data_IF_851918468127
#
_entry.id   IF_851918468127
#
_cell.length_a   1.000
_cell.length_b   1.000
_cell.length_c   1.000
_cell.angle_alpha   90.00
_cell.angle_beta   90.00
_cell.angle_gamma   90.00
#
_symmetry.space_group_name_H-M   'P 1'
#
loop_
_entity.id
_entity.type
_entity.pdbx_description
1 polymer ?
#
# COMPACT_ATOMS: atom_id res chain seq x y z
N UNK A 1 -16.81 8.93 -54.90
CA UNK A 1 -16.56 9.69 -53.48
C UNK A 1 -16.60 8.81 -52.70
N UNK A 2 -15.19 8.63 -51.87
CA UNK A 2 -15.69 7.83 -50.73
C UNK A 2 -16.13 8.89 -49.74
N UNK A 3 -17.10 8.44 -48.96
CA UNK A 3 -17.60 9.28 -48.14
C UNK A 3 -16.37 9.27 -46.84
N UNK A 4 -16.09 10.48 -46.45
CA UNK A 4 -15.13 10.51 -45.78
C UNK A 4 -15.45 10.58 -44.61
N UNK A 5 -14.37 9.17 -43.98
CA UNK A 5 -15.35 9.16 -42.90
C UNK A 5 -14.80 9.44 -41.73
N UNK A 6 -15.53 10.67 -41.49
CA UNK A 6 -15.34 11.81 -40.25
C UNK A 6 -15.27 11.10 -39.03
N UNK A 7 -14.02 11.68 -38.16
CA UNK A 7 -13.68 11.04 -37.15
C UNK A 7 -14.69 11.38 -35.83
N UNK A 8 -15.09 10.35 -35.23
CA UNK A 8 -15.59 10.29 -33.83
C UNK A 8 -14.95 11.29 -32.96
N UNK A 9 -15.68 12.30 -32.49
CA UNK A 9 -15.52 12.79 -31.17
C UNK A 9 -15.95 12.25 -29.79
N UNK A 10 -15.10 11.52 -28.85
CA UNK A 10 -15.66 11.30 -27.32
C UNK A 10 -15.60 11.98 -26.27
N UNK A 11 -16.88 12.30 -25.88
CA UNK A 11 -17.54 13.11 -24.73
C UNK A 11 -17.92 12.08 -23.60
N UNK A 12 -16.64 12.87 -22.58
CA UNK A 12 -16.46 12.08 -21.37
C UNK A 12 -17.84 12.36 -20.30
N UNK A 13 -18.59 13.61 -20.92
CA UNK A 13 -19.20 14.23 -19.92
C UNK A 13 -20.62 13.74 -20.30
N UNK A 14 -20.82 12.59 -21.26
CA UNK A 14 -21.88 11.96 -21.73
C UNK A 14 -21.90 10.74 -20.97
N UNK A 15 -22.70 10.72 -20.23
CA UNK A 15 -22.73 9.35 -19.34
C UNK A 15 -23.74 9.40 -17.69
N UNK A 16 -24.49 8.36 -17.46
CA UNK A 16 -25.21 8.30 -16.97
C UNK A 16 -25.00 8.34 -15.18
N UNK A 17 -25.93 9.02 -15.16
CA UNK A 17 -25.39 9.47 -12.62
C UNK A 17 -26.05 8.01 -12.36
N UNK A 18 -26.93 7.25 -12.39
CA UNK A 18 -27.83 6.26 -11.77
C UNK A 18 -27.34 4.59 -12.20
N UNK A 19 -26.76 4.70 -13.15
CA UNK A 19 -26.58 3.48 -13.93
C UNK A 19 -26.96 3.22 -15.09
N UNK A 20 -27.40 1.76 -15.63
CA UNK A 20 -27.45 1.93 -16.91
C UNK A 20 -27.10 2.44 -18.08
N UNK A 21 -26.94 1.94 -19.15
CA UNK A 21 -26.25 2.68 -20.34
C UNK A 21 -27.30 3.92 -20.60
N UNK A 22 -26.65 4.61 -21.59
CA UNK A 22 -26.84 5.79 -22.07
C UNK A 22 -26.25 6.20 -23.81
N UNK A 23 -26.72 6.90 -23.84
CA UNK A 23 -26.56 7.03 -25.87
C UNK A 23 -26.56 8.48 -25.99
N UNK A 24 -25.41 9.09 -26.86
CA UNK A 24 -25.56 10.38 -27.09
C UNK A 24 -24.74 10.49 -28.98
N UNK A 25 -25.12 11.58 -29.67
CA UNK A 25 -25.02 11.27 -31.30
C UNK A 25 -24.17 12.66 -31.58
N UNK A 26 -22.84 11.38 -31.86
CA UNK A 26 -21.69 12.53 -32.30
C UNK A 26 -22.21 13.51 -32.82
N UNK A 27 -21.52 14.90 -32.58
CA UNK A 27 -21.83 16.14 -33.52
C UNK A 27 -20.76 16.35 -35.12
N UNK A 28 -20.08 15.51 -34.94
CA UNK A 28 -19.08 15.52 -36.32
C UNK A 28 -19.25 14.68 -37.13
N UNK A 29 -19.40 13.36 -36.84
CA UNK A 29 -19.49 11.84 -37.69
C UNK A 29 -20.93 11.76 -37.52
N UNK A 30 -22.29 12.09 -36.99
CA UNK A 30 -23.20 11.63 -37.02
C UNK A 30 -23.49 10.59 -35.97
N UNK A 31 -22.60 9.49 -35.70
CA UNK A 31 -22.54 8.27 -35.17
C UNK A 31 -23.36 8.33 -34.03
N UNK A 32 -23.77 7.64 -33.28
CA UNK A 32 -24.39 6.80 -32.54
C UNK A 32 -23.51 6.21 -31.60
N UNK A 33 -23.20 6.86 -30.19
CA UNK A 33 -22.36 6.50 -29.06
C UNK A 33 -22.93 6.09 -28.12
N UNK A 34 -22.72 4.62 -28.06
CA UNK A 34 -23.29 4.20 -26.39
C UNK A 34 -22.20 4.37 -25.32
N UNK A 35 -22.74 4.78 -24.02
CA UNK A 35 -22.19 4.30 -23.07
C UNK A 35 -22.55 3.50 -22.12
N UNK A 36 -21.59 2.51 -21.59
CA UNK A 36 -22.03 1.37 -20.28
C UNK A 36 -20.76 1.88 -19.61
N UNK A 37 -22.00 2.05 -18.13
CA UNK A 37 -20.90 2.20 -17.08
C UNK A 37 -21.34 0.83 -16.10
N UNK A 38 -19.74 0.65 -15.45
CA UNK A 38 -19.81 -0.74 -14.64
C UNK A 38 -18.65 -0.33 -13.50
N UNK A 39 -19.09 -0.77 -12.43
CA UNK A 39 -17.72 -0.88 -11.30
C UNK A 39 -16.93 -1.81 -11.97
N UNK A 40 -15.84 -0.55 -11.84
CA UNK A 40 -14.39 -1.43 -11.85
C UNK A 40 -13.25 -2.01 -10.40
N UNK A 41 -12.52 -3.14 -10.85
CA UNK A 41 -12.29 -4.50 -12.08
C UNK A 41 -14.47 -4.79 -12.01
N UNK A 42 -14.72 -5.33 -13.31
CA UNK A 42 -15.74 -6.20 -13.34
C UNK A 42 -15.47 -7.39 -14.34
N UNK A 43 -15.25 -8.89 -14.12
CA UNK A 43 -15.83 -9.25 -12.26
C UNK A 43 -15.22 -8.48 -11.41
N UNK A 44 -15.11 -8.38 -10.03
CA UNK A 44 -14.64 -8.15 -8.96
C UNK A 44 -13.30 -9.22 -9.19
N UNK A 45 -11.75 -8.47 -9.49
CA UNK A 45 -11.15 -9.45 -9.38
C UNK A 45 -10.94 -10.21 -7.91
N UNK A 46 -10.12 -11.28 -7.77
CA UNK A 46 -10.08 -11.79 -6.74
C UNK A 46 -9.09 -11.04 -6.07
N UNK A 47 -9.10 -10.08 -5.96
CA UNK A 47 -8.26 -8.43 -4.75
C UNK A 47 -8.73 -7.35 -5.15
N UNK A 48 -10.17 -7.13 -5.34
CA UNK A 48 -10.40 -5.62 -6.10
C UNK A 48 -11.52 -5.09 -5.11
N UNK A 49 -11.63 -3.87 -4.85
CA UNK A 49 -12.51 -3.42 -4.24
C UNK A 49 -13.46 -2.34 -5.09
N UNK A 50 -13.61 -3.13 -6.25
CA UNK A 50 -14.92 -2.08 -6.80
C UNK A 50 -14.95 -0.63 -6.79
N UNK A 51 -14.12 0.51 -6.34
CA UNK A 51 -14.23 1.36 -5.80
C UNK A 51 -14.41 2.52 -6.97
N UNK A 52 -13.83 2.36 -8.37
CA UNK A 52 -13.95 3.00 -9.40
C UNK A 52 -15.27 2.74 -10.21
N UNK A 53 -15.56 3.49 -11.05
CA UNK A 53 -16.45 3.64 -12.27
C UNK A 53 -15.68 3.55 -13.54
N UNK A 54 -15.95 2.14 -14.50
CA UNK A 54 -15.58 2.47 -15.77
C UNK A 54 -16.95 2.83 -16.58
N UNK A 55 -16.54 3.83 -17.78
CA UNK A 55 -17.51 4.52 -18.40
C UNK A 55 -17.28 3.87 -20.06
N UNK A 56 -17.13 3.21 -20.72
CA UNK A 56 -17.08 2.64 -21.73
C UNK A 56 -17.80 3.01 -22.64
N UNK A 57 -17.44 4.15 -23.92
CA UNK A 57 -18.34 4.31 -24.75
C UNK A 57 -17.62 3.84 -25.75
N UNK A 58 -18.68 3.61 -26.96
CA UNK A 58 -18.90 2.80 -28.29
C UNK A 58 -19.58 2.60 -29.48
N UNK A 59 -19.58 2.46 -30.64
CA UNK A 59 -20.51 2.24 -31.66
C UNK A 59 -22.02 1.89 -30.93
N UNK A 60 -23.16 2.13 -30.88
CA UNK A 60 -24.30 1.39 -30.52
C UNK A 60 -24.69 0.47 -31.14
N UNK A 61 -24.09 0.29 -32.54
CA UNK A 61 -24.42 -1.10 -33.62
C UNK A 61 -23.75 -2.20 -32.57
N UNK A 62 -22.69 -1.75 -31.88
CA UNK A 62 -21.51 -3.07 -31.87
C UNK A 62 -20.90 -3.61 -32.37
N UNK A 63 -19.68 -4.11 -31.89
CA UNK A 63 -18.56 -4.98 -32.57
C UNK A 63 -17.87 -3.79 -33.92
N UNK A 64 -18.48 -2.94 -33.98
CA UNK A 64 -17.63 -2.24 -35.39
C UNK A 64 -16.85 -0.95 -34.55
N UNK A 65 -15.85 -0.82 -35.64
CA UNK A 65 -14.64 0.33 -35.25
C UNK A 65 -14.68 1.36 -36.10
N UNK A 66 -14.66 2.74 -35.27
CA UNK A 66 -14.37 4.15 -35.53
C UNK A 66 -12.90 4.76 -35.73
N UNK A 67 -12.75 5.66 -36.44
CA UNK A 67 -11.41 6.57 -36.43
C UNK A 67 -11.92 7.49 -35.43
N UNK A 68 -11.37 7.21 -34.06
CA UNK A 68 -11.23 8.45 -33.53
C UNK A 68 -10.36 9.89 -33.55
N UNK A 69 -11.13 11.09 -33.85
CA UNK A 69 -10.70 11.96 -33.50
C UNK A 69 -10.24 13.36 -32.50
N UNK A 70 -10.89 12.69 -31.61
CA UNK A 70 -10.43 13.23 -30.33
C UNK A 70 -11.28 12.81 -28.87
N UNK A 71 -10.95 13.68 -27.93
CA UNK A 71 -11.99 12.63 -26.97
C UNK A 71 -11.88 14.22 -25.80
N UNK A 72 -12.92 14.23 -25.71
CA UNK A 72 -12.97 15.77 -25.07
C UNK A 72 -13.41 15.58 -23.24
N UNK A 73 -12.74 15.86 -22.45
CA UNK A 73 -13.05 15.73 -21.26
C UNK A 73 -14.34 16.13 -20.66
N UNK A 74 -14.41 15.96 -18.95
CA UNK A 74 -15.57 16.71 -18.53
C UNK A 74 -16.06 18.04 -18.60
N UNK A 75 -14.86 18.97 -19.12
CA UNK A 75 -14.93 20.46 -19.24
C UNK A 75 -15.21 20.57 -20.57
N UNK A 76 -15.30 19.75 -21.60
CA UNK A 76 -14.95 19.91 -23.06
C UNK A 76 -13.67 20.08 -23.91
N UNK A 77 -12.88 19.86 -22.63
CA UNK A 77 -11.13 20.08 -23.41
C UNK A 77 -10.41 19.07 -23.64
N UNK A 78 -10.13 19.31 -25.08
CA UNK A 78 -9.46 18.14 -25.95
C UNK A 78 -8.21 17.54 -24.93
N UNK A 79 -8.37 16.31 -24.92
CA UNK A 79 -7.11 15.50 -24.24
C UNK A 79 -5.96 15.30 -25.33
N UNK A 80 -5.22 16.49 -25.58
CA UNK A 80 -3.70 16.59 -26.12
C UNK A 80 -3.25 15.52 -25.81
N UNK A 81 -3.27 14.41 -26.48
CA UNK A 81 -2.01 13.94 -26.90
C UNK A 81 -1.51 13.29 -28.11
N UNK A 82 -0.30 13.38 -28.10
CA UNK A 82 -0.14 13.25 -30.11
C UNK A 82 -0.44 11.60 -30.24
N UNK A 83 -0.55 10.75 -29.34
CA UNK A 83 -1.06 9.35 -30.00
C UNK A 83 -2.64 8.91 -29.63
N UNK A 84 -3.37 10.02 -29.29
CA UNK A 84 -5.09 9.49 -28.83
C UNK A 84 -5.68 10.23 -30.33
N UNK A 85 -4.83 11.18 -31.40
CA UNK A 85 -5.65 12.02 -32.53
C UNK A 85 -5.37 11.35 -33.71
N UNK A 86 -6.84 11.75 -34.23
CA UNK A 86 -6.48 10.23 -35.14
C UNK A 86 -6.67 9.08 -35.57
N UNK A 87 -6.88 7.98 -34.55
CA UNK A 87 -6.52 7.07 -34.06
C UNK A 87 -7.72 5.98 -35.20
N UNK A 88 -7.04 4.94 -35.66
CA UNK A 88 -7.91 4.61 -36.69
C UNK A 88 -8.72 3.27 -35.94
N UNK A 89 -9.32 2.42 -35.91
CA UNK A 89 -9.51 1.40 -35.75
C UNK A 89 -9.75 1.05 -34.59
N UNK A 90 -10.46 2.09 -33.47
CA UNK A 90 -10.93 2.08 -32.10
C UNK A 90 -11.89 1.53 -31.92
N UNK A 91 -12.26 0.51 -31.61
CA UNK A 91 -13.10 -0.18 -31.30
C UNK A 91 -14.02 0.49 -29.51
N UNK A 92 -13.17 0.97 -29.09
CA UNK A 92 -13.37 1.35 -27.70
C UNK A 92 -12.85 2.65 -27.23
N UNK A 93 -13.27 3.68 -26.33
CA UNK A 93 -12.78 4.90 -25.45
C UNK A 93 -13.23 4.46 -23.80
N UNK A 94 -12.26 4.18 -23.02
CA UNK A 94 -12.90 4.09 -21.66
C UNK A 94 -12.81 5.13 -20.69
N UNK A 95 -13.30 5.87 -19.64
CA UNK A 95 -12.72 6.72 -18.78
C UNK A 95 -12.97 6.16 -17.57
N UNK A 96 -12.47 6.41 -16.82
CA UNK A 96 -11.80 5.39 -15.28
C UNK A 96 -12.12 6.49 -14.04
N UNK A 97 -13.21 6.44 -13.44
CA UNK A 97 -13.49 7.88 -12.11
C UNK A 97 -13.95 7.12 -10.68
N UNK A 98 -13.42 8.06 -9.58
CA UNK A 98 -13.74 7.10 -8.30
C UNK A 98 -15.30 7.11 -8.17
N UNK A 99 -16.08 6.12 -7.56
CA UNK A 99 -17.41 6.20 -7.62
C UNK A 99 -17.51 6.90 -6.13
N UNK A 100 -16.81 7.41 -5.24
CA UNK A 100 -17.10 8.53 -4.09
C UNK A 100 -17.16 9.61 -4.22
N UNK A 101 -16.78 10.20 -5.26
CA UNK A 101 -16.29 11.69 -5.50
C UNK A 101 -17.49 12.84 -5.40
N UNK A 102 -18.54 12.58 -5.91
CA UNK A 102 -19.70 13.95 -5.70
C UNK A 102 -21.22 12.76 -4.89
N UNK A 103 -21.16 11.51 -4.27
CA UNK A 103 -21.94 10.80 -3.56
C UNK A 103 -22.75 10.28 -4.32
N UNK A 104 -23.69 9.34 -3.85
CA UNK A 104 -24.66 8.48 -4.42
C UNK A 104 -25.44 9.29 -5.90
N UNK A 105 -25.75 8.39 -7.19
CA UNK A 105 -26.97 9.40 -7.88
C UNK A 105 -26.67 10.31 -8.59
N UNK A 106 -24.56 11.05 -8.43
CA UNK A 106 -24.40 11.97 -9.32
C UNK A 106 -23.47 11.59 -10.23
N UNK A 107 -22.89 12.32 -11.09
CA UNK A 107 -21.86 12.10 -11.88
C UNK A 107 -20.18 12.35 -11.55
N UNK A 108 -19.45 11.43 -11.36
CA UNK A 108 -18.30 11.62 -11.24
C UNK A 108 -17.36 13.08 -12.01
N UNK A 109 -16.80 13.67 -12.21
CA UNK A 109 -16.44 14.90 -12.78
C UNK A 109 -15.11 14.66 -13.11
N UNK A 110 -14.09 14.09 -12.35
CA UNK A 110 -12.37 13.96 -12.45
C UNK A 110 -12.29 12.63 -13.01
N UNK A 111 -12.01 12.55 -14.10
CA UNK A 111 -11.56 11.69 -14.91
C UNK A 111 -10.07 11.29 -14.34
N UNK A 112 -9.54 9.92 -14.31
CA UNK A 112 -8.45 9.19 -13.75
C UNK A 112 -7.55 8.72 -14.71
N UNK A 113 -8.43 8.67 -15.65
CA UNK A 113 -7.69 7.28 -16.50
C UNK A 113 -8.63 7.21 -17.60
N UNK A 114 -7.79 7.46 -18.95
CA UNK A 114 -8.53 6.91 -20.15
C UNK A 114 -7.85 5.80 -20.78
N UNK A 115 -8.61 4.83 -21.36
CA UNK A 115 -8.19 3.96 -21.74
C UNK A 115 -8.82 3.82 -23.38
N UNK A 116 -8.30 3.43 -24.69
CA UNK A 116 -8.05 3.82 -25.81
C UNK A 116 -7.80 1.78 -26.34
N UNK A 117 -9.06 1.32 -26.77
CA UNK A 117 -9.02 0.54 -27.36
C UNK A 117 -9.02 0.32 -28.97
N UNK A 118 -8.17 -0.73 -29.39
CA UNK A 118 -8.32 -0.82 -31.21
C UNK A 118 -7.91 -1.99 -31.44
N UNK A 119 -8.62 -2.15 -32.50
CA UNK A 119 -8.63 -3.91 -33.09
C UNK A 119 -7.33 -4.37 -33.23
N UNK A 120 -6.90 -5.64 -32.82
CA UNK A 120 -5.75 -6.62 -32.91
C UNK A 120 -4.67 -5.80 -31.37
N UNK A 121 -4.71 -4.74 -30.97
CA UNK A 121 -3.42 -4.00 -29.81
C UNK A 121 -4.23 -4.30 -28.41
N UNK A 122 -3.47 -4.45 -27.18
CA UNK A 122 -3.77 -3.80 -25.99
C UNK A 122 -4.16 -2.55 -26.05
N UNK A 123 -4.90 -2.33 -24.88
CA UNK A 123 -5.68 -0.92 -24.64
C UNK A 123 -4.73 -0.03 -24.23
N UNK A 124 -4.40 0.75 -24.59
CA UNK A 124 -3.18 1.95 -24.23
C UNK A 124 -3.97 3.13 -23.27
N UNK A 125 -3.44 3.05 -22.00
CA UNK A 125 -3.85 4.01 -20.58
C UNK A 125 -3.00 5.41 -20.89
N UNK A 126 -4.38 6.35 -20.68
CA UNK A 126 -3.09 8.03 -20.74
C UNK A 126 -3.98 8.41 -19.01
N UNK A 127 -2.67 9.10 -18.14
CA UNK A 127 -3.22 9.72 -17.11
C UNK A 127 -3.01 11.08 -16.86
N UNK A 128 -3.64 12.00 -16.07
CA UNK A 128 -3.13 13.47 -15.97
C UNK A 128 -2.37 13.57 -15.35
N UNK A 129 -1.48 14.17 -15.51
CA UNK A 129 -0.16 14.86 -14.09
C UNK A 129 -0.67 15.96 -13.25
N UNK A 130 -1.49 15.63 -12.53
CA UNK A 130 -2.57 16.56 -11.67
C UNK A 130 -2.85 17.47 -12.27
N UNK A 131 -2.02 18.87 -11.48
CA UNK A 131 -2.73 20.18 -11.94
C UNK A 131 -2.80 21.03 -13.69
N UNK A 132 -1.57 20.51 -14.17
CA UNK A 132 -1.78 20.64 -15.68
C UNK A 132 -2.76 19.31 -16.50
N UNK A 133 -3.40 20.25 -17.68
CA UNK A 133 -4.32 19.62 -18.54
C UNK A 133 -3.08 18.50 -19.37
N UNK A 134 -2.13 17.89 -19.18
CA UNK A 134 -1.49 17.11 -20.31
C UNK A 134 -1.70 15.75 -19.66
N UNK A 135 -1.51 14.87 -20.46
CA UNK A 135 -2.12 13.54 -20.36
C UNK A 135 -0.80 12.47 -21.30
N UNK A 136 -0.51 11.80 -20.36
CA UNK A 136 0.90 10.75 -20.45
C UNK A 136 0.17 9.20 -20.53
N UNK A 137 0.88 8.80 -21.74
CA UNK A 137 0.63 7.34 -22.03
C UNK A 137 1.06 6.61 -20.53
N UNK A 138 0.67 5.52 -20.29
CA UNK A 138 0.86 4.25 -18.58
C UNK A 138 1.49 3.63 -19.21
N UNK A 139 2.98 3.58 -18.79
CA UNK A 139 3.71 2.62 -18.89
C UNK A 139 3.42 1.12 -17.79
N UNK A 140 3.86 0.13 -18.56
CA UNK A 140 3.31 -0.50 -19.15
C UNK A 140 2.40 -0.20 -19.82
N UNK A 141 2.13 -0.80 -21.38
CA UNK A 141 0.82 -0.42 -22.20
C UNK A 141 0.06 -1.07 -21.74
N UNK A 142 0.27 -2.74 -21.43
CA UNK A 142 -1.07 -3.31 -20.52
C UNK A 142 -0.59 -3.60 -19.26
N UNK A 143 -1.94 -3.02 -18.77
CA UNK A 143 -2.30 -3.06 -17.59
C UNK A 143 -2.94 -3.94 -17.05
N UNK A 144 -2.58 -5.07 -16.07
CA UNK A 144 -3.36 -6.38 -15.47
C UNK A 144 -4.71 -5.24 -14.97
N UNK A 145 -5.74 -5.98 -14.63
CA UNK A 145 -6.86 -5.19 -13.64
C UNK A 145 -6.54 -4.44 -12.25
N UNK A 146 -5.57 -5.20 -11.82
CA UNK A 146 -4.74 -4.94 -10.69
C UNK A 146 -4.24 -4.33 -10.28
N UNK A 147 -2.91 -4.03 -10.82
CA UNK A 147 -2.16 -2.78 -11.11
C UNK A 147 -3.06 -2.07 -12.09
N UNK A 148 -3.37 -1.75 -12.59
CA UNK A 148 -4.78 -0.70 -13.10
C UNK A 148 -5.48 0.27 -12.03
N UNK A 149 -6.21 -0.95 -10.92
CA UNK A 149 -6.80 -0.61 -9.77
C UNK A 149 -5.84 0.21 -8.63
N UNK A 150 -4.48 -0.27 -8.37
CA UNK A 150 -3.41 0.18 -8.07
C UNK A 150 -3.04 1.71 -7.95
N UNK A 151 -2.88 1.88 -9.28
CA UNK A 151 -2.94 3.15 -10.03
C UNK A 151 -4.27 3.97 -9.98
N UNK A 152 -5.09 3.59 -10.13
CA UNK A 152 -6.07 4.75 -9.59
C UNK A 152 -6.65 5.11 -8.26
N UNK A 153 -6.04 4.29 -7.70
CA UNK A 153 -5.74 4.46 -6.09
C UNK A 153 -4.79 5.25 -6.05
N UNK A 154 -3.33 5.11 -6.40
CA UNK A 154 -2.62 6.55 -6.30
C UNK A 154 -2.92 8.21 -6.88
N UNK A 155 -3.67 8.04 -8.11
CA UNK A 155 -4.12 8.90 -8.56
C UNK A 155 -5.37 9.51 -7.76
N UNK A 156 -6.34 8.20 -6.81
CA UNK A 156 -7.18 9.04 -6.34
C UNK A 156 -6.84 9.91 -4.91
N UNK A 157 -5.41 9.42 -3.97
CA UNK A 157 -5.04 10.10 -3.32
C UNK A 157 -4.45 11.64 -3.95
N UNK A 158 -4.07 11.72 -5.06
CA UNK A 158 -3.31 12.71 -5.03
C UNK A 158 -4.62 13.79 -5.84
N UNK A 159 -5.43 13.48 -6.28
CA UNK A 159 -6.67 14.11 -6.92
C UNK A 159 -7.99 14.55 -6.50
N UNK A 160 -8.24 13.50 -5.06
CA UNK A 160 -9.31 13.92 -4.08
C UNK A 160 -8.93 13.99 -2.52
N UNK A 161 -7.68 13.56 -2.14
CA UNK A 161 -7.21 13.90 -0.96
C UNK A 161 -7.66 12.74 -0.02
N UNK A 162 -7.73 11.61 -0.67
CA UNK A 162 -7.49 10.33 0.09
C UNK A 162 -6.71 10.03 0.15
N UNK A 163 -6.34 9.11 1.34
CA UNK A 163 -5.32 8.43 1.75
C UNK A 163 -5.95 6.73 2.41
N UNK A 164 -5.21 5.85 1.48
CA UNK A 164 -5.27 4.56 1.45
C UNK A 164 -4.12 4.04 2.53
N UNK A 165 -4.53 3.00 3.82
CA UNK A 165 -3.45 2.69 4.55
C UNK A 165 -2.91 1.07 4.09
N UNK A 166 -2.15 1.25 3.91
CA UNK A 166 -1.48 -0.01 3.40
C UNK A 166 -0.84 -0.45 4.76
N UNK A 167 -1.02 -1.34 5.07
CA UNK A 167 -0.84 -2.50 6.54
C UNK A 167 0.14 -3.70 5.98
N UNK A 168 0.66 -4.10 4.73
CA UNK A 168 2.24 -4.90 4.56
C UNK A 168 3.48 -4.52 4.91
N UNK A 169 3.69 -5.03 6.13
CA UNK A 169 5.16 -4.90 6.66
C UNK A 169 6.07 -4.67 5.18
N UNK A 170 7.11 -3.71 5.79
CA UNK A 170 7.78 -3.44 4.88
C UNK A 170 7.84 -2.33 3.56
N UNK A 171 6.49 -2.82 3.82
CA UNK A 171 5.89 -1.79 2.67
C UNK A 171 6.04 0.10 2.86
N UNK A 172 6.34 0.20 3.68
CA UNK A 172 6.65 1.36 4.44
C UNK A 172 8.39 1.74 5.12
N UNK A 173 8.93 2.58 4.90
CA UNK A 173 10.31 2.88 5.81
C UNK A 173 9.67 3.56 7.00
N UNK A 174 9.90 2.77 8.17
CA UNK A 174 9.70 3.44 10.10
C UNK A 174 10.21 4.62 9.52
N UNK A 175 9.49 5.76 9.81
CA UNK A 175 10.12 7.64 10.06
C UNK A 175 9.44 8.02 9.21
N UNK A 176 9.39 7.40 8.06
CA UNK A 176 8.63 8.19 7.10
C UNK A 176 7.45 8.00 6.31
N UNK A 177 6.42 9.41 5.87
CA UNK A 177 5.52 9.39 5.65
C UNK A 177 5.23 8.29 3.98
N UNK A 178 4.31 8.27 4.26
CA UNK A 178 3.79 7.49 2.40
C UNK A 178 2.08 8.10 1.85
N UNK A 179 1.30 7.55 1.49
CA UNK A 179 0.24 7.80 0.48
C UNK A 179 0.25 7.56 -1.21
N UNK A 180 0.69 8.12 -1.74
CA UNK A 180 1.08 8.14 -3.37
C UNK A 180 2.56 9.08 -3.83
N UNK A 181 2.69 8.65 -4.65
CA UNK A 181 4.15 9.06 -5.29
C UNK A 181 4.54 10.54 -5.10
N UNK A 182 3.19 11.18 -5.79
CA UNK A 182 3.08 13.00 -5.80
C UNK A 182 3.84 13.30 -4.24
N UNK A 183 3.46 12.62 -3.32
CA UNK A 183 3.74 13.04 -2.00
C UNK A 183 5.35 12.75 -1.93
N UNK A 184 6.11 12.34 -2.28
CA UNK A 184 7.64 11.76 -1.87
C UNK A 184 8.05 13.09 -0.71
N UNK A 185 7.89 12.33 0.44
CA UNK A 185 8.32 12.82 1.43
C UNK A 185 7.49 14.23 1.71
N UNK A 186 6.38 14.12 1.84
CA UNK A 186 5.35 15.11 2.34
C UNK A 186 3.81 14.21 2.27
N UNK A 187 4.29 12.71 2.57
CA UNK A 187 3.24 11.53 2.51
C UNK A 187 2.34 11.86 3.58
N UNK A 188 0.69 11.41 3.76
CA UNK A 188 0.25 12.18 4.70
C UNK A 188 0.11 10.80 5.95
N UNK A 189 0.56 9.23 5.55
CA UNK A 189 0.29 8.39 6.42
C UNK A 189 1.48 8.32 7.14
N UNK A 190 1.89 8.88 8.09
CA UNK A 190 3.06 8.43 9.38
C UNK A 190 3.11 6.92 9.58
N UNK A 191 4.15 6.42 9.87
CA UNK A 191 4.50 5.47 10.31
C UNK A 191 5.68 5.01 11.27
N UNK A 192 5.16 4.93 12.71
CA UNK A 192 6.03 5.18 13.67
C UNK A 192 5.86 3.45 14.52
N UNK A 193 7.48 2.63 14.71
CA UNK A 193 7.17 1.82 15.31
C UNK A 193 6.98 2.01 16.89
N UNK A 194 6.28 1.25 17.27
CA UNK A 194 5.79 1.34 18.55
C UNK A 194 6.62 -0.07 19.76
N UNK A 195 7.44 0.15 20.13
CA UNK A 195 7.77 -1.33 21.06
C UNK A 195 7.26 -1.03 22.00
N UNK A 196 6.37 -2.72 21.86
CA UNK A 196 5.36 -3.12 23.23
C UNK A 196 6.05 -4.13 23.90
N UNK A 197 6.62 -3.83 25.46
CA UNK A 197 7.32 -4.60 26.46
C UNK A 197 6.86 -4.75 27.52
N UNK A 198 6.96 -6.20 28.40
CA UNK A 198 6.35 -6.02 29.55
C UNK A 198 7.68 -5.24 30.53
N UNK A 199 7.30 -3.93 31.20
CA UNK A 199 8.76 -3.56 32.16
C UNK A 199 9.09 -4.31 32.75
N UNK A 200 8.97 -5.58 33.18
CA UNK A 200 9.27 -6.66 34.76
C UNK A 200 10.23 -7.41 33.86
N UNK A 201 10.37 -7.63 32.47
CA UNK A 201 11.06 -8.45 31.71
C UNK A 201 11.58 -7.60 30.75
N UNK A 202 11.51 -6.74 30.51
CA UNK A 202 12.27 -5.24 29.35
C UNK A 202 12.90 -6.10 28.26
N UNK A 203 14.53 -7.23 28.52
CA UNK A 203 15.27 -7.97 27.36
C UNK A 203 14.53 -9.38 26.89
N UNK A 204 13.55 -9.75 27.43
CA UNK A 204 12.80 -11.20 27.55
C UNK A 204 11.59 -11.15 25.95
N UNK A 205 10.83 -9.88 26.52
CA UNK A 205 9.44 -10.28 25.59
C UNK A 205 9.02 -9.21 25.30
N UNK A 206 9.27 -8.54 24.11
CA UNK A 206 9.20 -7.61 23.30
C UNK A 206 8.81 -7.66 21.95
N UNK A 207 7.49 -7.25 22.02
CA UNK A 207 6.79 -6.93 19.97
C UNK A 207 7.19 -5.74 19.87
N UNK A 208 7.14 -5.57 18.30
CA UNK A 208 6.57 -3.87 17.92
C UNK A 208 5.42 -3.91 17.18
N UNK A 209 4.19 -2.98 17.55
CA UNK A 209 3.54 -2.52 16.70
C UNK A 209 3.83 -1.52 15.36
N UNK A 210 3.51 -1.45 14.24
CA UNK A 210 3.59 -0.26 13.50
C UNK A 210 2.40 0.85 13.58
N UNK A 211 2.57 1.80 14.39
CA UNK A 211 1.57 2.93 14.45
C UNK A 211 1.42 3.64 12.93
N UNK A 212 0.28 3.26 12.09
CA UNK A 212 0.04 4.27 11.27
C UNK A 212 -1.07 5.10 11.55
N UNK A 213 -0.84 6.27 11.12
CA UNK A 213 -1.30 7.99 11.71
C UNK A 213 -1.57 8.40 10.51
N UNK A 214 -3.22 8.80 10.54
CA UNK A 214 -3.90 10.13 9.53
C UNK A 214 -4.36 11.15 10.29
N UNK A 215 -3.21 12.55 10.64
CA UNK A 215 -3.82 13.58 11.35
C UNK A 215 -3.54 14.79 10.92
N UNK A 216 -4.02 15.09 9.99
CA UNK A 216 -3.52 16.00 8.72
C UNK A 216 -4.94 16.93 8.79
N UNK A 217 -6.38 16.67 9.46
CA UNK A 217 -7.74 16.77 9.06
C UNK A 217 -8.24 16.93 7.88
N UNK A 218 -7.74 16.97 7.00
CA UNK A 218 -8.21 16.96 5.40
C UNK A 218 -8.23 16.53 4.32
N UNK A 219 -7.70 14.96 4.91
CA UNK A 219 -7.87 13.48 4.16
C UNK A 219 -9.16 12.86 4.37
N UNK A 220 -9.49 12.76 3.93
CA UNK A 220 -10.68 10.96 3.56
C UNK A 220 -9.66 9.98 3.80
N UNK A 221 -9.99 9.10 4.62
CA UNK A 221 -9.56 7.36 4.63
C UNK A 221 -10.19 6.48 2.95
N UNK A 222 -9.51 6.34 2.68
CA UNK A 222 -10.30 6.17 0.97
C UNK A 222 -10.54 4.61 2.03
N UNK A 223 -9.34 3.72 1.99
CA UNK A 223 -9.71 2.13 2.45
C UNK A 223 -8.21 1.69 3.58
N UNK A 224 -8.58 0.35 4.07
CA UNK A 224 -7.28 -0.05 4.78
C UNK A 224 -7.02 -1.41 4.26
N UNK A 225 -5.76 -1.50 3.90
CA UNK A 225 -5.40 -2.86 2.94
C UNK A 225 -4.45 -3.54 3.45
N UNK A 226 -3.93 -4.65 2.78
CA UNK A 226 -2.62 -5.23 3.03
C UNK A 226 -2.26 -6.00 1.82
N UNK A 227 -1.23 -6.44 1.16
CA UNK A 227 -0.86 -7.39 0.37
C UNK A 227 -0.12 -8.28 0.74
N UNK A 228 -0.90 -9.78 0.16
CA UNK A 228 -0.82 -10.94 1.45
C UNK A 228 0.49 -11.20 0.74
N UNK A 229 1.77 -12.11 1.53
CA UNK A 229 2.98 -12.29 1.59
C UNK A 229 3.91 -11.22 0.83
N UNK A 230 3.13 -9.68 1.08
CA UNK A 230 4.03 -8.70 0.51
C UNK A 230 3.76 -8.69 -1.05
N UNK A 231 2.97 -9.45 -1.66
CA UNK A 231 2.73 -9.97 -3.61
C UNK A 231 1.51 -8.59 -4.06
N UNK A 232 2.19 -7.58 -4.62
CA UNK A 232 1.24 -6.25 -5.05
C UNK A 232 -0.47 -7.30 -6.07
N UNK A 233 -0.15 -8.01 -6.62
CA UNK A 233 -1.30 -8.64 -7.38
C UNK A 233 -2.05 -9.67 -5.85
N UNK A 234 -2.04 -9.68 -5.29
CA UNK A 234 -2.58 -10.30 -3.87
C UNK A 234 -2.95 -9.28 -2.74
N UNK A 235 -3.78 -8.60 -3.22
CA UNK A 235 -4.12 -6.91 -2.63
C UNK A 235 -5.60 -7.36 -1.56
N UNK A 236 -5.57 -7.31 -0.32
CA UNK A 236 -6.63 -8.11 0.70
C UNK A 236 -7.36 -6.18 1.41
N UNK A 237 -8.66 -5.73 1.48
CA UNK A 237 -8.78 -5.45 1.81
C UNK A 237 -9.57 -5.01 3.48
N UNK A 238 -9.76 -4.70 4.17
CA UNK A 238 -9.51 -4.63 5.40
C UNK A 238 -11.04 -4.09 6.09
N UNK A 239 -12.01 -4.88 6.20
CA UNK A 239 -13.11 -4.47 6.64
C UNK A 239 -13.38 -4.10 8.10
N UNK A 240 -13.71 -3.47 8.59
CA UNK A 240 -13.49 -3.05 10.18
C UNK A 240 -15.33 -3.17 10.33
N UNK A 241 -16.11 -3.80 11.30
CA UNK A 241 -17.49 -3.29 11.56
C UNK A 241 -17.86 -1.94 12.42
N UNK A 242 -18.44 -0.88 11.54
CA UNK A 242 -18.97 0.42 12.00
C UNK A 242 -17.80 1.44 11.14
N UNK A 243 -16.85 0.61 10.65
CA UNK A 243 -16.24 1.80 9.93
C UNK A 243 -16.26 1.67 8.24
N UNK A 244 -17.05 2.83 8.61
CA UNK A 244 -17.75 3.22 6.57
C UNK A 244 -16.55 3.96 5.85
N UNK A 245 -15.89 2.73 4.78
CA UNK A 245 -14.99 3.46 3.93
C UNK A 245 -15.47 3.26 2.32
N UNK A 246 -15.00 4.54 1.84
CA UNK A 246 -14.52 6.00 2.20
C UNK A 246 -14.92 6.31 3.25
N UNK A 247 -14.52 7.01 4.03
CA UNK A 247 -15.27 8.26 5.09
C UNK A 247 -15.65 9.32 4.21
N UNK A 248 -16.53 10.17 4.60
CA UNK A 248 -17.12 10.62 3.90
C UNK A 248 -17.00 12.10 4.19
N UNK A 249 -15.90 12.56 5.47
CA UNK A 249 -15.52 13.65 5.74
C UNK A 249 -14.15 13.14 6.18
N UNK A 250 -13.00 14.21 6.08
CA UNK A 250 -11.75 14.03 6.58
C UNK A 250 -12.13 13.74 8.04
N UNK A 251 -11.00 11.92 8.15
CA UNK A 251 -10.58 11.83 9.99
C UNK A 251 -9.63 12.07 10.05
N UNK A 252 -9.12 11.86 11.45
CA UNK A 252 -8.06 10.88 12.22
C UNK A 252 -8.16 9.59 12.78
N UNK A 253 -7.04 8.89 11.65
CA UNK A 253 -7.49 7.65 11.80
C UNK A 253 -5.83 7.18 12.29
N UNK A 254 -5.93 6.48 13.45
CA UNK A 254 -4.65 5.70 13.71
C UNK A 254 -4.94 4.18 13.71
N UNK A 255 -4.05 3.35 13.60
CA UNK A 255 -4.13 1.87 13.06
C UNK A 255 -2.54 1.55 13.37
N UNK A 256 -2.28 0.71 15.15
CA UNK A 256 -1.43 -0.39 14.83
C UNK A 256 -1.78 -1.62 14.55
N UNK A 257 -0.52 -2.35 13.75
CA UNK A 257 -0.07 -2.91 12.91
C UNK A 257 0.55 -3.95 14.10
N UNK A 258 -0.03 -5.26 14.27
CA UNK A 258 1.06 -6.21 14.81
C UNK A 258 1.33 -7.26 13.70
N UNK A 259 2.57 -7.83 13.59
CA UNK A 259 2.79 -8.82 12.93
C UNK A 259 3.44 -10.33 13.52
N UNK A 260 3.64 -10.84 13.04
CA UNK A 260 4.02 -12.35 13.29
C UNK A 260 5.79 -12.21 12.46
N UNK A 261 6.56 -12.71 13.24
CA UNK A 261 8.35 -12.98 13.19
C UNK A 261 8.78 -12.61 11.38
N UNK A 262 8.57 -13.90 10.72
CA UNK A 262 8.35 -14.33 9.24
C UNK A 262 7.17 -13.59 8.20
N UNK A 263 6.53 -12.91 8.93
CA UNK A 263 4.54 -12.62 8.56
C UNK A 263 5.03 -11.07 7.85
N UNK A 264 4.79 -11.21 6.18
CA UNK A 264 4.48 -9.47 6.22
C UNK A 264 3.07 -8.94 6.14
N UNK A 265 2.30 -9.95 6.47
CA UNK A 265 0.28 -9.79 6.68
C UNK A 265 0.57 -9.54 8.17
N UNK A 266 -0.46 -8.11 8.36
CA UNK A 266 -1.50 -7.95 9.85
C UNK A 266 -2.05 -9.21 10.10
N UNK A 267 -1.47 -9.44 11.59
CA UNK A 267 -2.23 -10.76 12.54
C UNK A 267 -2.85 -9.83 13.45
N UNK A 268 -3.51 -8.94 13.76
CA UNK A 268 -4.19 -8.09 14.83
C UNK A 268 -3.66 -6.88 14.52
N UNK A 269 -4.82 -5.77 14.69
CA UNK A 269 -4.47 -4.60 14.40
C UNK A 269 -5.52 -3.85 15.84
N UNK A 270 -5.24 -2.78 15.91
CA UNK A 270 -5.95 -1.39 16.82
C UNK A 270 -6.13 -0.77 15.76
N UNK A 271 -7.47 0.06 16.02
CA UNK A 271 -8.05 0.94 15.29
C UNK A 271 -8.92 1.81 15.98
N UNK A 272 -7.80 3.28 16.25
CA UNK A 272 -9.10 4.51 16.52
C UNK A 272 -9.15 5.24 15.73
N UNK A 273 -10.14 5.63 15.07
CA UNK A 273 -10.54 6.48 14.24
C UNK A 273 -11.84 7.40 15.01
N UNK A 274 -12.08 8.76 14.18
CA UNK A 274 -12.43 9.88 14.64
C UNK A 274 -13.69 9.71 13.96
N UNK A 275 -14.32 8.94 13.03
CA UNK A 275 -14.69 9.07 11.64
C UNK A 275 -16.75 9.22 12.37
N UNK A 276 -17.59 8.75 11.57
CA UNK A 276 -18.91 8.89 11.78
C UNK A 276 -19.48 7.34 11.16
N UNK A 277 -19.44 6.59 12.21
CA UNK A 277 -19.77 6.41 13.36
C UNK A 277 -18.03 6.27 13.75
N UNK A 278 -17.71 7.14 15.51
CA UNK A 278 -16.47 6.63 15.71
C UNK A 278 -15.99 5.27 16.02
N UNK A 279 -15.18 4.64 15.79
CA UNK A 279 -14.43 3.57 15.35
C UNK A 279 -13.66 2.98 16.45
N UNK A 280 -13.31 2.19 17.22
CA UNK A 280 -11.94 1.89 18.42
C UNK A 280 -12.23 0.90 18.99
N UNK A 281 -10.93 0.45 18.73
CA UNK A 281 -11.30 -1.26 19.43
C UNK A 281 -9.78 -2.31 18.93
N UNK A 282 -10.10 -3.57 18.94
CA UNK A 282 -8.84 -4.51 19.07
C UNK A 282 -9.40 -5.73 17.88
N UNK A 283 -8.89 -5.62 16.40
CA UNK A 283 -9.69 -6.69 15.02
C UNK A 283 -8.46 -7.53 15.08
N UNK A 284 -9.42 -8.78 14.58
CA UNK A 284 -8.28 -9.48 14.24
C UNK A 284 -9.15 -10.26 12.90
N UNK A 285 -8.22 -10.75 12.01
CA UNK A 285 -9.07 -11.57 10.76
C UNK A 285 -9.60 -12.58 11.03
N UNK A 286 -10.82 -12.62 10.36
CA UNK A 286 -11.77 -14.00 10.85
C UNK A 286 -11.47 -15.13 10.01
N UNK A 287 -10.35 -15.19 9.31
CA UNK A 287 -10.27 -16.70 8.70
C UNK A 287 -10.94 -16.43 6.99
N UNK A 288 -11.40 -15.51 6.52
CA UNK A 288 -12.01 -15.35 5.66
C UNK A 288 -10.65 -15.49 4.18
N UNK A 289 -10.89 -16.07 3.23
CA UNK A 289 -9.75 -16.25 1.95
C UNK A 289 -10.59 -15.18 0.91
N UNK A 290 -11.59 -14.79 1.23
CA UNK A 290 -11.94 -13.23 0.66
C UNK A 290 -11.11 -12.58 0.67
N UNK A 291 -11.47 -11.54 -0.32
CA UNK A 291 -10.40 -10.34 -0.65
C UNK A 291 -11.10 -9.05 0.08
N UNK A 292 -11.99 -9.29 0.02
CA UNK A 292 -12.59 -8.38 1.58
C UNK A 292 -12.26 -8.91 2.72
N UNK A 293 -11.71 -9.18 3.63
CA UNK A 293 -11.69 -9.62 4.67
C UNK A 293 -12.63 -8.98 5.56
N UNK A 294 -13.58 -9.81 6.30
CA UNK A 294 -14.13 -8.98 7.10
C UNK A 294 -13.18 -9.43 8.63
N UNK A 295 -12.90 -8.21 9.69
CA UNK A 295 -12.20 -8.64 10.73
C UNK A 295 -13.17 -8.47 11.87
N UNK A 296 -12.93 -9.26 12.63
CA UNK A 296 -13.34 -9.36 13.62
C UNK A 296 -12.96 -8.47 15.11
N UNK A 297 -14.58 -7.98 16.14
CA UNK A 297 -13.69 -7.57 17.26
C UNK A 297 -12.99 -8.53 18.07
N UNK A 298 -11.72 -8.43 18.71
CA UNK A 298 -10.97 -9.02 19.33
C UNK A 298 -11.47 -8.78 20.94
N UNK A 299 -12.57 -9.03 21.32
CA UNK A 299 -13.14 -8.59 22.60
C UNK A 299 -12.31 -8.69 24.04
N UNK A 300 -11.43 -9.88 23.80
CA UNK A 300 -10.08 -10.37 24.85
C UNK A 300 -9.62 -9.16 24.83
N UNK A 301 -8.98 -7.85 24.34
CA UNK A 301 -8.27 -6.84 25.02
C UNK A 301 -9.38 -5.85 24.93
N UNK A 302 -9.31 -4.84 26.26
CA UNK A 302 -10.64 -4.03 26.10
C UNK A 302 -10.57 -2.83 25.23
N UNK A 303 -11.47 -2.13 24.21
CA UNK A 303 -11.31 -1.19 23.63
C UNK A 303 -10.59 -0.14 23.79
N UNK A 304 -10.58 0.56 24.77
CA UNK A 304 -9.98 1.34 25.59
C UNK A 304 -8.41 1.02 26.13
N UNK A 305 -8.36 0.18 25.78
CA UNK A 305 -6.55 -0.45 25.89
C UNK A 305 -6.00 -0.26 24.96
N UNK A 306 -4.74 0.86 24.43
CA UNK A 306 -4.06 1.52 23.47
C UNK A 306 -3.11 0.33 23.42
N UNK A 307 -2.25 -0.26 22.30
CA UNK A 307 -1.02 -0.85 22.51
C UNK A 307 -0.10 -0.40 23.34
N UNK A 308 0.38 0.91 23.16
CA UNK A 308 1.08 1.89 24.27
C UNK A 308 0.99 1.62 25.64
N UNK A 309 -0.32 1.55 26.32
CA UNK A 309 -0.75 1.09 27.48
C UNK A 309 -1.06 -0.24 27.99
N UNK A 310 -0.43 -1.02 26.87
CA UNK A 310 0.10 -2.48 27.00
C UNK A 310 1.67 -2.44 27.99
N UNK A 311 1.50 -1.78 29.36
CA UNK A 311 3.25 -2.22 29.80
C UNK A 311 3.47 -3.18 31.31
N UNK A 312 2.33 -3.86 31.29
CA UNK A 312 2.43 -4.53 32.82
C UNK A 312 2.12 -6.01 31.94
N UNK A 313 3.34 -6.83 32.69
CA UNK A 313 3.28 -8.61 32.50
C UNK A 313 1.84 -9.59 33.71
N UNK A 314 1.26 -8.12 34.58
CA UNK A 314 0.43 -8.54 35.21
C UNK A 314 -1.05 -8.65 34.88
N UNK A 315 -1.10 -7.43 33.72
CA UNK A 315 -2.17 -6.80 33.03
C UNK A 315 -2.71 -8.35 32.19
N UNK A 316 -3.92 -8.97 32.17
CA UNK A 316 -3.90 -9.99 31.23
C UNK A 316 -4.04 -9.48 30.07
N UNK A 317 -4.52 -8.15 29.65
CA UNK A 317 -4.23 -7.51 28.19
C UNK A 317 -2.74 -8.09 27.26
N UNK A 318 -2.02 -8.07 28.61
CA UNK A 318 -0.81 -8.68 28.01
C UNK A 318 -0.54 -10.17 27.42
N UNK A 319 -0.83 -11.06 28.09
CA UNK A 319 -1.09 -12.31 27.64
C UNK A 319 -2.06 -13.01 26.76
N UNK A 320 -2.93 -12.02 26.71
CA UNK A 320 -4.18 -11.59 25.16
C UNK A 320 -3.18 -11.63 24.09
N UNK A 321 -2.77 -10.41 24.63
CA UNK A 321 -2.10 -10.34 22.98
C UNK A 321 -1.07 -11.08 22.74
N UNK A 322 -0.13 -11.48 23.93
CA UNK A 322 1.46 -12.80 23.35
C UNK A 322 0.48 -13.78 22.82
N UNK A 323 -1.06 -14.54 23.48
CA UNK A 323 -1.45 -15.73 22.82
C UNK A 323 -2.39 -15.18 21.94
N UNK A 324 -2.64 -14.26 21.09
CA UNK A 324 -3.16 -14.37 19.73
C UNK A 324 -2.03 -14.11 19.05
N UNK A 325 -0.98 -13.41 18.95
CA UNK A 325 0.18 -13.54 18.02
C UNK A 325 1.24 -14.39 18.20
N UNK A 326 0.77 -15.62 19.02
CA UNK A 326 1.86 -16.76 19.52
C UNK A 326 0.76 -17.85 18.28
N UNK A 327 -0.63 -17.55 17.80
CA UNK A 327 -1.00 -18.92 17.30
C UNK A 327 -0.43 -19.42 16.11
N UNK A 328 0.12 -18.57 15.57
CA UNK A 328 0.58 -18.50 14.11
C UNK A 328 2.58 -19.35 14.50
N UNK A 329 2.72 -19.35 15.74
CA UNK A 329 4.14 -20.47 15.56
C UNK A 329 5.25 -19.72 15.99
N UNK A 330 5.22 -17.98 15.48
CA UNK A 330 6.64 -17.73 15.39
C UNK A 330 6.86 -16.47 16.20
N UNK A 331 6.40 -16.11 16.92
CA UNK A 331 6.57 -14.79 17.18
C UNK A 331 7.85 -14.75 18.63
N UNK A 332 8.36 -15.52 18.74
CA UNK A 332 9.29 -15.78 19.95
C UNK A 332 9.24 -14.89 21.60
N UNK A 333 7.68 -14.35 21.27
CA UNK A 333 7.74 -13.91 22.47
C UNK A 333 6.72 -15.18 23.76
N UNK A 334 7.14 -14.43 24.91
CA UNK A 334 7.21 -15.51 25.79
C UNK A 334 5.77 -14.72 26.72
N UNK A 335 5.10 -15.50 27.10
CA UNK A 335 4.28 -15.33 28.45
C UNK A 335 5.32 -15.00 29.54
N UNK A 336 4.78 -13.73 30.03
CA UNK A 336 5.43 -13.05 31.57
C UNK A 336 5.32 -14.50 32.32
N UNK A 337 6.17 -14.96 32.27
CA UNK A 337 6.63 -16.19 33.89
C UNK A 337 6.03 -15.74 34.75
N UNK A 338 5.05 -15.68 35.59
CA UNK A 338 4.82 -14.84 36.40
C UNK A 338 6.13 -15.35 37.35
N UNK A 339 6.83 -14.38 38.38
CA UNK A 339 7.77 -14.55 39.12
C UNK A 339 7.48 -15.97 40.00
N UNK A 340 8.57 -17.22 39.81
CA UNK A 340 8.29 -18.33 40.25
C UNK A 340 8.32 -17.62 41.88
N UNK A 341 7.16 -18.31 42.30
CA UNK A 341 7.03 -17.47 44.15
C UNK A 341 8.13 -17.27 44.72
N UNK A 342 8.85 -16.99 45.35
CA UNK A 342 10.33 -16.44 45.98
C UNK A 342 9.79 -17.24 46.90
N UNK A 343 10.86 -18.62 46.62
CA UNK A 343 10.45 -19.89 47.64
C UNK A 343 10.54 -19.39 49.32
N UNK A 344 9.26 -18.94 49.57
CA UNK A 344 9.01 -18.38 50.97
C UNK A 344 10.60 -18.97 51.53
N UNK A 345 11.12 -18.03 52.17
CA UNK A 345 12.41 -18.31 53.36
C UNK A 345 12.17 -19.44 54.10
N UNK A 346 12.74 -20.64 53.84
CA UNK A 346 12.99 -21.76 54.49
C UNK A 346 13.05 -21.65 55.57
N UNK A 347 13.18 -21.82 56.77
CA UNK A 347 13.22 -21.39 58.09
C UNK A 347 14.45 -22.73 58.10
N UNK A 348 15.28 -22.88 57.71
CA UNK A 348 16.41 -23.27 57.72
C UNK A 348 17.72 -22.66 59.05
N UNK A 349 16.94 -22.87 60.65
CA UNK A 349 18.08 -22.96 61.09
C UNK A 349 18.88 -23.40 61.57
N UNK A 350 20.12 -22.85 60.99
CA UNK A 350 21.38 -23.51 60.69
C UNK A 350 22.24 -23.19 62.44
N UNK A 351 22.74 -23.75 63.01
CA UNK A 351 23.40 -23.93 64.21
C UNK A 351 24.36 -23.16 64.50
N UNK A 352 24.91 -22.53 64.85
CA UNK A 352 25.79 -21.17 65.39
C UNK A 352 27.44 -22.00 64.80
N UNK A 353 28.09 -22.20 64.57
CA UNK A 353 29.70 -22.08 64.87
C UNK A 353 30.28 -20.55 65.12
N UNK A 354 31.53 -21.09 66.82
CA UNK A 354 32.02 -19.99 67.08
C UNK A 354 33.15 -18.79 66.19
N UNK A 355 32.70 -17.77 66.32
CA UNK A 355 34.64 -16.65 65.40
C UNK A 355 36.11 -16.95 66.49
N UNK A 356 36.64 -16.81 65.38
CA UNK A 356 38.06 -16.03 66.55
C UNK A 356 37.44 -14.83 65.17
N UNK A 357 38.68 -13.84 66.36
CA UNK A 357 38.87 -12.53 65.88
C UNK A 357 39.76 -12.33 65.25
N UNK A 358 40.40 -10.57 64.95
CA UNK A 358 40.32 -9.88 64.14
C UNK A 358 42.54 -10.11 63.71
N UNK A 359 43.00 -9.66 62.66
CA UNK A 359 43.88 -8.17 62.31
C UNK A 359 43.39 -7.54 61.09
N UNK A 360 43.58 -6.34 61.39
CA UNK A 360 43.02 -4.52 61.34
C UNK A 360 44.75 -4.56 60.10
N UNK A 361 44.19 -3.97 58.85
CA UNK A 361 45.38 -2.94 58.03
C UNK A 361 44.85 -2.04 57.43
N UNK A 362 45.55 -0.58 57.56
CA UNK A 362 44.66 0.56 57.04
C UNK A 362 45.27 0.90 55.73
N UNK A 363 44.81 1.56 54.84
CA UNK A 363 45.24 3.03 54.22
C UNK A 363 44.27 3.56 52.95
N UNK A 364 44.14 4.55 53.33
CA UNK A 364 43.66 5.41 51.88
C UNK A 364 43.45 5.52 51.14
N UNK A 365 42.70 6.53 50.95
CA UNK A 365 42.27 8.18 50.28
C UNK A 365 42.55 7.89 48.28
N UNK A 366 41.50 8.54 47.77
CA UNK A 366 41.64 9.94 47.52
C UNK A 366 40.21 10.29 46.61
N UNK A 367 39.36 11.12 46.58
CA UNK A 367 38.40 11.68 45.97
C UNK A 367 38.94 12.95 44.92
N UNK A 368 38.85 13.10 43.73
CA UNK A 368 37.68 14.05 44.03
C UNK A 368 36.41 14.64 43.18
N UNK A 369 36.01 15.27 43.89
CA UNK A 369 35.00 16.28 43.00
C UNK A 369 34.66 16.70 41.65
N UNK A 370 33.71 16.36 41.43
CA UNK A 370 32.31 17.79 41.29
C UNK A 370 32.44 18.50 39.69
N UNK A 371 31.01 19.28 39.15
CA UNK A 371 30.79 19.33 37.90
C UNK A 371 30.92 20.59 37.05
N UNK A 372 29.91 20.29 36.09
CA UNK A 372 29.65 21.56 35.30
C UNK A 372 29.36 21.69 34.10
N UNK A 373 29.18 22.47 32.80
CA UNK A 373 28.25 21.80 32.22
C UNK A 373 27.90 21.81 30.64
N UNK A 374 27.54 21.95 29.53
CA UNK A 374 27.57 22.25 28.06
C UNK A 374 27.09 21.16 27.04
N UNK A 375 25.58 22.14 26.48
CA UNK A 375 25.44 22.03 25.31
C UNK A 375 25.78 22.46 24.47
N UNK A 376 25.72 22.71 23.41
CA UNK A 376 26.32 23.51 22.12
C UNK A 376 25.73 21.95 20.74
N UNK A 377 25.17 22.55 20.20
CA UNK A 377 24.62 21.18 18.71
C UNK A 377 25.58 21.29 17.91
N UNK A 378 25.45 19.88 17.43
CA UNK A 378 26.28 19.11 16.38
C UNK A 378 25.68 19.80 14.94
N UNK A 379 26.42 21.01 13.84
CA UNK A 379 26.52 21.27 13.19
C UNK A 379 26.18 20.05 12.25
N UNK A 380 25.56 19.91 11.21
CA UNK A 380 25.55 18.89 9.81
C UNK A 380 26.46 19.82 9.02
N UNK A 381 27.89 18.95 9.06
CA UNK A 381 28.65 19.45 7.49
C UNK A 381 28.72 18.31 6.11
N UNK A 382 28.09 18.77 5.03
CA UNK A 382 28.07 18.03 4.00
C UNK A 382 29.44 17.16 3.67
N UNK A 383 28.49 15.92 3.09
CA UNK A 383 28.84 14.92 2.77
C UNK A 383 29.06 14.91 1.35
N UNK A 384 30.19 15.79 0.68
CA UNK A 384 30.22 15.62 -0.90
C UNK A 384 31.00 14.48 -1.64
N UNK A 385 30.39 13.56 -2.03
CA UNK A 385 31.40 12.30 -2.95
C UNK A 385 31.81 13.09 -4.00
N UNK A 386 33.48 12.91 -4.11
CA UNK A 386 34.13 13.09 -5.50
C UNK A 386 33.32 13.17 -6.98
N UNK A 387 33.28 13.79 -7.70
CA UNK A 387 33.08 13.43 -9.04
C UNK A 387 33.54 12.18 -9.56
N UNK A 388 34.67 12.11 -9.71
CA UNK A 388 35.36 10.86 -10.20
C UNK A 388 35.44 9.12 -9.28
N UNK A 389 34.34 9.51 -8.49
CA UNK A 389 33.97 7.86 -7.92
C UNK A 389 33.04 7.71 -8.95
N UNK A 390 32.18 8.53 -9.52
CA UNK A 390 30.85 7.90 -10.04
C UNK A 390 31.13 7.55 -11.64
N UNK A 391 32.02 7.92 -12.34
CA UNK A 391 32.57 7.67 -13.34
C UNK A 391 33.73 6.64 -13.86
N UNK A 392 34.07 6.24 -12.45
CA UNK A 392 34.38 4.76 -12.52
C UNK A 392 33.74 3.71 -12.35
N UNK A 393 32.39 3.87 -11.50
CA UNK A 393 31.20 3.16 -11.69
C UNK A 393 30.33 2.64 -12.90
N UNK A 394 30.38 4.21 -13.59
CA UNK A 394 29.63 4.11 -14.91
C UNK A 394 30.84 3.27 -16.02
N UNK A 395 31.72 3.48 -16.48
CA UNK A 395 32.64 2.64 -17.35
C UNK A 395 32.85 1.24 -17.06
N UNK A 396 32.75 0.34 -15.32
CA UNK A 396 32.83 -0.49 -14.93
C UNK A 396 31.35 -1.35 -15.09
N UNK A 397 29.99 -0.53 -15.86
CA UNK A 397 28.85 -1.09 -16.17
C UNK A 397 28.65 -0.96 -17.74
N UNK A 398 29.57 -0.64 -18.16
CA UNK A 398 29.31 -0.23 -20.11
C UNK A 398 30.36 -1.60 -20.38
N UNK A 399 31.23 -1.83 -19.56
CA UNK A 399 31.88 -3.61 -20.08
C UNK A 399 31.22 -4.48 -19.60
N UNK A 400 29.99 -5.10 -19.66
CA UNK A 400 29.35 -6.35 -18.82
C UNK A 400 28.44 -6.29 -20.08
N UNK A 401 28.61 -6.26 -21.49
CA UNK A 401 27.60 -6.04 -22.25
C UNK A 401 28.42 -6.83 -23.79
N UNK A 402 28.23 -8.23 -23.41
CA UNK A 402 28.32 -9.24 -24.34
C UNK A 402 27.96 -10.64 -23.81
N UNK A 403 27.26 -12.08 -25.16
CA UNK A 403 27.09 -11.64 -25.96
C UNK A 403 25.58 -12.41 -26.35
N UNK A 404 24.84 -11.80 -27.66
CA UNK A 404 23.42 -12.91 -27.62
C UNK A 404 23.99 -13.97 -28.91
N UNK A 405 23.39 -15.52 -28.94
CA UNK A 405 23.80 -15.86 -30.08
C UNK A 405 22.39 -16.17 -30.73
N UNK A 406 22.30 -16.48 -31.88
CA UNK A 406 21.12 -16.99 -32.65
C UNK A 406 20.06 -17.62 -32.71
N UNK A 407 19.38 -17.02 -33.63
CA UNK A 407 18.17 -17.94 -34.07
C UNK A 407 18.16 -19.36 -34.32
N UNK A 408 16.55 -20.21 -34.08
CA UNK A 408 16.96 -21.32 -34.33
C UNK A 408 15.33 -21.80 -34.00
N UNK A 409 14.27 -22.73 -35.04
CA UNK A 409 13.29 -22.49 -35.36
C UNK A 409 12.55 -23.15 -34.42
N UNK A 410 11.01 -23.16 -34.89
CA UNK A 410 9.91 -23.80 -34.57
C UNK A 410 10.09 -25.06 -34.60
N UNK A 411 9.97 -26.00 -33.48
CA UNK A 411 9.27 -27.23 -33.40
C UNK A 411 8.38 -27.72 -32.37
N UNK A 412 7.05 -28.38 -32.53
CA UNK A 412 6.26 -28.69 -31.36
C UNK A 412 6.38 -29.92 -30.92
N UNK A 413 6.69 -30.30 -29.81
CA UNK A 413 6.95 -31.96 -29.10
C UNK A 413 5.48 -31.44 -28.02
N UNK A 414 4.76 -32.70 -27.99
CA UNK A 414 3.98 -33.02 -27.27
C UNK A 414 4.61 -34.13 -26.47
N UNK A 415 4.65 -34.10 -24.67
CA UNK A 415 4.90 -35.13 -23.91
C UNK A 415 5.24 -34.64 -22.74
N UNK A 416 4.07 -34.65 -21.58
CA UNK A 416 4.54 -35.75 -20.18
C UNK A 416 5.80 -35.25 -19.79
N UNK A 417 5.36 -34.46 -18.52
CA UNK A 417 6.68 -34.44 -17.51
C UNK A 417 5.93 -35.34 -15.60
N UNK A 418 6.44 -36.30 -15.54
CA UNK A 418 6.78 -36.85 -14.22
C UNK A 418 8.05 -37.06 -13.73
N UNK A 419 8.50 -36.36 -12.44
CA UNK A 419 10.09 -36.51 -11.89
C UNK A 419 10.08 -35.59 -11.02
N UNK A 420 10.34 -35.71 -9.82
CA UNK A 420 10.99 -34.90 -8.80
C UNK A 420 12.66 -34.35 -8.61
N UNK A 421 12.54 -33.49 -7.68
CA UNK A 421 13.69 -33.43 -6.94
C UNK A 421 15.18 -32.13 -6.86
N UNK A 422 14.82 -31.83 -6.12
CA UNK A 422 16.54 -31.67 -4.91
C UNK A 422 17.15 -30.21 -5.45
N UNK A 423 16.77 -29.31 -4.74
CA UNK A 423 18.13 -28.45 -4.08
C UNK A 423 18.84 -27.11 -4.75
N UNK A 424 18.43 -26.06 -3.74
CA UNK A 424 19.35 -25.24 -3.80
C UNK A 424 18.84 -23.97 -3.10
N UNK A 425 19.36 -23.60 -1.81
CA UNK A 425 19.48 -22.31 -1.38
C UNK A 425 20.22 -21.09 -2.24
N UNK A 426 19.48 -19.74 -2.42
CA UNK A 426 20.14 -18.58 -2.74
C UNK A 426 19.12 -17.75 -3.09
N UNK A 427 18.11 -16.99 -2.66
CA UNK A 427 17.34 -16.47 -3.33
C UNK A 427 16.71 -15.15 -2.22
N UNK A 428 17.48 -14.52 -1.23
CA UNK A 428 16.81 -13.75 0.07
C UNK A 428 17.31 -11.87 -0.42
N UNK A 429 17.96 -11.60 -1.02
CA UNK A 429 18.97 -10.66 -1.59
C UNK A 429 18.26 -9.08 -2.54
N UNK A 430 17.73 -10.77 -3.58
CA UNK A 430 17.60 -9.61 -4.87
C UNK A 430 16.00 -9.04 -5.04
N UNK A 431 15.18 -9.85 -4.49
CA UNK A 431 13.91 -9.66 -4.32
C UNK A 431 13.01 -8.23 -4.04
N UNK A 432 13.74 -7.95 -2.90
CA UNK A 432 13.52 -6.59 -2.45
C UNK A 432 13.66 -4.86 -3.47
N UNK A 433 15.12 -5.31 -4.19
CA UNK A 433 15.52 -4.52 -5.00
C UNK A 433 14.56 -4.05 -6.13
N UNK A 434 13.95 -5.49 -6.72
CA UNK A 434 12.81 -5.43 -7.38
C UNK A 434 11.54 -4.00 -7.13
N UNK A 435 11.45 -4.62 -5.94
CA UNK A 435 10.35 -4.40 -5.59
C UNK A 435 9.78 -2.59 -4.76
N UNK A 436 11.26 -2.05 -4.92
CA UNK A 436 11.23 -0.62 -5.14
C UNK A 436 11.55 -0.16 -6.21
N UNK A 437 12.04 -0.72 -7.23
CA UNK A 437 11.75 0.39 -8.48
C UNK A 437 10.22 0.29 -9.38
N UNK A 438 9.51 -0.85 -9.09
CA UNK A 438 8.11 -1.08 -8.91
C UNK A 438 7.11 -0.38 -8.63
N UNK A 439 7.35 0.26 -6.94
CA UNK A 439 6.34 0.60 -6.23
C UNK A 439 6.35 2.29 -6.68
N UNK A 440 7.45 3.25 -7.40
CA UNK A 440 7.13 3.97 -7.49
C UNK A 440 7.79 5.11 -9.02
N UNK A 441 8.16 4.37 -9.90
CA UNK A 441 8.33 4.96 -11.01
C UNK A 441 8.26 4.41 -12.56
N UNK A 442 8.42 5.25 -13.54
CA UNK A 442 9.13 5.64 -14.16
C UNK A 442 8.37 7.09 -14.90
N UNK A 443 8.14 8.27 -15.11
CA UNK A 443 8.65 9.69 -15.34
C UNK A 443 10.33 10.00 -14.98
N UNK A 444 11.27 9.25 -14.04
CA UNK A 444 12.29 9.29 -13.87
C UNK A 444 12.97 9.48 -15.53
N UNK A 445 13.02 10.11 -16.90
CA UNK A 445 12.84 9.87 -18.03
C UNK A 445 12.88 11.63 -18.68
N UNK A 446 12.22 12.50 -18.17
CA UNK A 446 12.00 13.61 -18.93
C UNK A 446 12.02 14.58 -17.28
N UNK A 447 12.77 14.92 -17.50
CA UNK A 447 13.66 15.73 -16.80
C UNK A 447 15.30 16.38 -17.26
#
# INVERSE_FOLDING_TARGET
>A
MTVDQQGVIIQLRQKSPNGGDTSYRDSTSGKQITVKRTPFPNPPGKYSTQDFYKYKHSLKTGGQTFNLKAIQDDTDVVISVKRVKDVSNVESVSAYYWKHEVGPGRKPTKVFIVGVTTTGNPTAYYTKSGYNPQWYLVSPSKLDSEILEAKLDGLNCSLNNTATINLTKDAYTAGKRYCCHKHSGQGKITVTPVPIFCKENKNKSHTTAYKHEINTGDFQLADIEYYLNGIPSRRKKINIPNLNLPTKRPVNVTVYAFYSKDSTDPKLIYVDSDGEPNVKGWYKNNGSKDNNEEWINFSDISENTTPESITNCKDNNWSRLVNELQKEESTGLKECNQATPIPSPETDALPIPPLPYEVVVENRNILPTSPVPGATPMTTDQFTIPSSTIEALINALSQSKTAVPPELSTTTIVGSSVGSGIGGTGLGGLGAWVWYKYFFDPVVRLI
#
